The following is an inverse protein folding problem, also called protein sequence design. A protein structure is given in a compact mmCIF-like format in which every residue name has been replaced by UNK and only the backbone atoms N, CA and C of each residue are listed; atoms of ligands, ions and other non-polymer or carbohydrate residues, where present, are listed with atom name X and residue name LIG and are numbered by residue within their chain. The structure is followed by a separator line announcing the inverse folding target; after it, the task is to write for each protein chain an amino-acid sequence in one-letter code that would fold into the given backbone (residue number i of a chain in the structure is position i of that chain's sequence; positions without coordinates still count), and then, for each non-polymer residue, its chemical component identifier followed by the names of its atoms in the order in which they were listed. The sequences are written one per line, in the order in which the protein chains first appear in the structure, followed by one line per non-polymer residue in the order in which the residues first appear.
data_IF_613787350742
#
_entry.id   IF_613787350742
#
_cell.length_a   1.000
_cell.length_b   1.000
_cell.length_c   1.000
_cell.angle_alpha   90.00
_cell.angle_beta   90.00
_cell.angle_gamma   90.00
#
_symmetry.space_group_name_H-M   'P 1'
#
loop_
_entity.id
_entity.type
_entity.pdbx_description
1 polymer ?
#
# COMPACT_ATOMS: atom_id res chain seq x y z
N UNK A 1 -21.45 -12.68 -3.52
CA UNK A 1 -19.67 -12.96 -4.18
C UNK A 1 -19.14 -13.94 -4.50
N UNK A 2 -18.42 -14.69 -5.60
CA UNK A 2 -18.26 -16.28 -6.17
C UNK A 2 -16.38 -15.85 -5.60
N UNK A 3 -15.86 -17.23 -5.96
CA UNK A 3 -14.23 -17.38 -5.49
C UNK A 3 -13.47 -16.34 -6.16
N UNK A 4 -13.55 -16.46 -7.79
CA UNK A 4 -12.81 -15.69 -8.41
C UNK A 4 -12.84 -13.92 -7.97
N UNK A 5 -13.85 -13.54 -7.84
CA UNK A 5 -13.92 -12.38 -7.11
C UNK A 5 -13.25 -11.91 -5.89
N UNK A 6 -13.21 -13.49 -4.89
CA UNK A 6 -12.49 -12.72 -3.68
C UNK A 6 -11.25 -12.85 -4.02
N UNK A 7 -10.56 -13.96 -5.32
CA UNK A 7 -9.12 -14.04 -5.31
C UNK A 7 -8.87 -12.81 -6.19
N UNK A 8 -9.56 -12.14 -6.97
CA UNK A 8 -9.45 -10.55 -7.55
C UNK A 8 -8.99 -9.88 -6.70
N UNK A 9 -9.96 -9.77 -5.54
CA UNK A 9 -9.75 -8.61 -4.49
C UNK A 9 -8.47 -9.46 -3.67
N UNK A 10 -8.21 -10.03 -3.38
CA UNK A 10 -7.06 -10.98 -2.73
C UNK A 10 -5.66 -10.32 -3.89
N UNK A 11 -5.61 -10.09 -4.97
CA UNK A 11 -4.67 -10.23 -5.73
C UNK A 11 -4.34 -8.95 -5.62
N UNK A 12 -5.31 -7.75 -5.74
CA UNK A 12 -5.45 -6.68 -5.70
C UNK A 12 -4.64 -5.46 -4.70
N UNK A 13 -5.28 -5.91 -3.29
CA UNK A 13 -4.41 -5.85 -2.01
C UNK A 13 -2.95 -6.49 -1.90
N UNK A 14 -2.81 -7.85 -2.94
CA UNK A 14 -1.00 -8.23 -2.86
C UNK A 14 -0.34 -6.94 -3.52
N UNK A 15 -0.78 -6.91 -5.16
CA UNK A 15 -0.13 -6.15 -5.75
C UNK A 15 0.03 -4.59 -4.92
N UNK A 16 -1.19 -3.74 -4.32
CA UNK A 16 -0.99 -2.90 -3.47
C UNK A 16 0.35 -2.76 -2.29
N UNK A 17 -0.22 -3.80 -1.46
CA UNK A 17 1.20 -4.02 -0.80
C UNK A 17 2.50 -4.01 -1.63
N UNK A 18 2.44 -4.99 -1.95
CA UNK A 18 4.23 -4.39 -3.15
C UNK A 18 4.62 -3.40 -3.95
N UNK A 19 3.45 -2.96 -3.88
CA UNK A 19 3.68 -1.18 -4.45
C UNK A 19 4.33 0.01 -3.46
N UNK A 20 3.49 -0.77 -2.41
CA UNK A 20 3.75 0.13 -0.95
C UNK A 20 5.37 -0.48 -0.30
N UNK A 21 5.40 -1.46 -0.31
CA UNK A 21 6.92 -2.01 -0.02
C UNK A 21 7.91 -1.39 -0.78
N UNK A 22 7.80 -1.33 -2.01
CA UNK A 22 8.56 -0.44 -3.08
C UNK A 22 8.55 0.92 -2.57
N UNK A 23 7.71 1.06 -2.56
CA UNK A 23 8.04 2.83 -2.16
C UNK A 23 8.70 3.08 -0.69
N UNK A 24 8.06 2.62 -0.09
CA UNK A 24 9.13 2.33 1.44
C UNK A 24 10.59 2.30 1.02
N UNK A 25 11.01 1.10 0.44
CA UNK A 25 12.47 0.91 0.47
C UNK A 25 12.70 1.96 -0.51
N UNK A 26 12.16 2.56 -1.79
CA UNK A 26 12.90 4.09 -2.21
C UNK A 26 12.82 4.91 -0.80
N UNK A 27 11.85 5.30 -0.65
CA UNK A 27 12.42 5.90 0.66
C UNK A 27 13.34 6.16 1.68
N UNK A 28 13.75 4.70 2.06
CA UNK A 28 14.78 4.16 3.32
C UNK A 28 15.96 4.63 2.63
N UNK A 29 16.16 4.18 1.35
CA UNK A 29 17.43 4.72 0.54
C UNK A 29 17.70 6.25 0.29
N UNK A 30 16.46 6.93 0.54
CA UNK A 30 17.03 8.45 0.88
C UNK A 30 16.93 8.88 1.81
N UNK A 31 17.33 7.93 3.01
CA UNK A 31 17.63 8.54 4.33
C UNK A 31 18.98 8.23 4.47
N UNK A 32 19.55 9.06 3.79
CA UNK A 32 21.15 9.32 3.78
C UNK A 32 22.18 9.91 4.63
N UNK A 33 23.26 9.98 5.26
CA UNK A 33 24.15 10.92 6.27
C UNK A 33 24.32 12.22 5.49
N UNK A 34 23.64 12.34 4.41
CA UNK A 34 24.32 13.89 3.57
C UNK A 34 22.99 14.81 4.45
N UNK A 35 23.71 15.63 5.00
CA UNK A 35 22.82 16.90 5.63
C UNK A 35 22.24 17.57 4.71
N UNK A 36 21.90 17.78 3.82
CA UNK A 36 21.55 19.18 2.46
C UNK A 36 19.90 18.94 2.68
N UNK A 37 19.48 20.00 2.39
CA UNK A 37 18.23 20.71 2.25
C UNK A 37 17.71 19.96 0.82
N UNK A 38 18.17 19.66 -0.02
CA UNK A 38 17.88 18.97 -1.68
C UNK A 38 17.65 17.81 -1.15
N UNK A 39 18.55 17.28 -0.61
CA UNK A 39 17.80 15.20 0.03
C UNK A 39 17.08 15.26 1.02
N UNK A 40 16.65 16.31 2.17
CA UNK A 40 15.64 16.28 2.74
C UNK A 40 14.66 16.79 2.20
N UNK A 41 14.16 17.71 1.08
CA UNK A 41 13.02 17.52 0.42
C UNK A 41 12.83 16.46 -0.74
N UNK A 42 13.77 15.75 -1.09
CA UNK A 42 13.47 14.53 -1.62
C UNK A 42 12.95 13.29 -0.98
N UNK A 43 13.67 13.09 0.24
CA UNK A 43 13.18 12.24 1.05
C UNK A 43 11.74 12.44 1.78
N UNK A 44 11.40 13.90 2.17
CA UNK A 44 10.00 14.29 1.97
C UNK A 44 9.02 13.85 1.45
N UNK A 45 9.22 14.07 -0.05
CA UNK A 45 8.61 13.97 -1.74
C UNK A 45 8.67 12.01 -1.24
N UNK A 46 9.50 11.52 -0.84
CA UNK A 46 9.23 10.20 -1.19
C UNK A 46 8.34 9.47 -0.05
N UNK A 47 8.63 10.11 0.88
CA UNK A 47 7.87 9.74 2.09
C UNK A 47 6.32 9.82 1.91
N UNK A 48 6.03 10.85 1.28
CA UNK A 48 4.60 11.07 0.66
C UNK A 48 4.13 10.43 -0.49
N UNK A 49 4.89 10.03 -1.16
CA UNK A 49 4.68 8.83 -2.02
C UNK A 49 4.30 7.27 -1.31
N UNK A 50 4.83 7.13 -0.43
CA UNK A 50 4.94 5.80 0.56
C UNK A 50 3.65 6.24 1.50
N UNK A 51 3.44 7.14 1.71
CA UNK A 51 1.89 7.63 2.41
C UNK A 51 1.17 7.15 1.28
N UNK A 52 1.06 7.85 0.56
CA UNK A 52 0.21 7.55 -0.66
C UNK A 52 -0.19 6.50 -1.15
N UNK A 53 0.87 5.57 -1.31
CA UNK A 53 0.57 3.67 -1.63
C UNK A 53 0.07 3.48 -0.50
N UNK A 54 -0.15 3.57 0.64
CA UNK A 54 -0.57 2.58 2.09
C UNK A 54 -1.96 3.30 2.07
N UNK A 55 -2.28 3.98 1.46
CA UNK A 55 -3.72 4.53 1.45
C UNK A 55 -4.53 3.42 0.70
N UNK A 56 -3.47 3.01 -0.48
CA UNK A 56 -4.17 1.86 -1.21
C UNK A 56 -4.36 0.58 -0.45
N UNK A 57 -3.22 0.23 -0.03
CA UNK A 57 -3.34 -0.69 0.65
C UNK A 57 -4.64 -1.00 1.68
N UNK A 58 -5.03 0.24 2.95
CA UNK A 58 -6.16 0.53 3.04
C UNK A 58 -7.06 0.22 2.96
N UNK A 59 -7.30 0.84 1.78
CA UNK A 59 -8.45 1.10 0.80
C UNK A 59 -8.74 -0.81 -0.05
N UNK A 60 -7.62 -1.38 -0.25
CA UNK A 60 -8.00 -2.65 -0.73
C UNK A 60 -8.32 -3.54 0.01
N UNK A 61 -7.68 -3.44 1.21
CA UNK A 61 -7.71 -4.56 2.63
C UNK A 61 -9.00 -4.25 3.12
N UNK A 62 -9.82 -3.33 2.93
CA UNK A 62 -11.13 -2.91 3.71
C UNK A 62 -12.42 -3.80 2.67
N UNK A 63 -11.72 -3.44 0.97
CA UNK A 63 -12.40 -4.14 -0.02
C UNK A 63 -12.67 -5.91 0.46
N UNK A 64 -11.55 -6.08 0.69
CA UNK A 64 -11.27 -7.56 0.39
C UNK A 64 -11.83 -8.09 1.68
N UNK A 65 -11.59 -7.32 2.62
CA UNK A 65 -12.29 -8.01 4.70
C UNK A 65 -13.72 -7.96 4.59
N UNK A 66 -14.21 -6.72 3.40
CA UNK A 66 -15.73 -6.43 3.31
C UNK A 66 -16.15 -7.68 2.86
N UNK A 67 -15.35 -7.90 1.86
CA UNK A 67 -15.96 -9.39 0.86
C UNK A 67 -16.15 -10.56 1.58
N UNK A 68 -14.60 -10.85 2.42
CA UNK A 68 -14.94 -11.77 3.15
C UNK A 68 -15.82 -12.06 4.26
N UNK A 69 -16.37 -11.27 4.91
CA UNK A 69 -17.46 -10.90 5.61
C UNK A 69 -18.59 -10.79 5.27
N UNK A 70 -19.24 -11.16 4.12
CA UNK A 70 -19.92 -11.09 3.01
C UNK A 70 -20.27 -12.46 3.10
N UNK A 71 -19.23 -13.24 2.38
CA UNK A 71 -18.61 -14.39 1.98
C UNK A 71 -19.51 -15.39 3.50
N UNK A 72 -18.73 -14.86 3.98
CA UNK A 72 -18.71 -15.68 5.64
C UNK A 72 -19.69 -16.00 6.49
N UNK A 73 -20.60 -14.99 6.91
CA UNK A 73 -21.68 -14.27 7.51
C UNK A 73 -22.80 -13.47 6.57
N UNK A 74 -23.17 -13.37 5.83
CA UNK A 74 -24.39 -12.98 4.99
C UNK A 74 -24.43 -11.58 5.20
N UNK A 75 -23.74 -10.94 5.66
CA UNK A 75 -24.30 -9.28 5.96
C UNK A 75 -24.22 -8.96 4.42
#
# INVERSE_FOLDING_TARGET
MDEAELDTLQADYKKAVDEWVTAIRAEEALASVHHSVAELDKWEESHAIAHKAYKEVIFRKRLYEDALREDMFGF
#
